data_IF_142635935043
#
_entry.id   IF_142635935043
#
_cell.length_a   1.000
_cell.length_b   1.000
_cell.length_c   1.000
_cell.angle_alpha   90.00
_cell.angle_beta   90.00
_cell.angle_gamma   90.00
#
_symmetry.space_group_name_H-M   'P 1'
#
loop_
_entity.id
_entity.type
_entity.pdbx_description
1 polymer ?
#
# COMPACT_ATOMS: atom_id res chain seq x y z
N UNK A 1 4.62 -6.76 7.35
CA UNK A 1 4.42 -5.20 6.77
C UNK A 1 5.80 -5.46 5.88
N UNK A 2 5.26 -5.01 4.59
CA UNK A 2 6.21 -4.61 3.29
C UNK A 2 5.97 -3.71 3.05
N UNK A 3 7.47 -3.11 1.91
CA UNK A 3 8.13 -2.08 1.80
C UNK A 3 8.50 -2.11 0.05
N UNK A 4 7.84 -1.48 -0.77
CA UNK A 4 8.08 -2.06 -2.07
C UNK A 4 8.72 -0.73 -2.64
N UNK A 5 10.14 -0.80 -2.74
CA UNK A 5 10.91 0.70 -3.55
C UNK A 5 10.53 0.33 -5.07
N UNK A 6 9.79 1.57 -5.93
CA UNK A 6 10.21 1.67 -7.15
C UNK A 6 11.73 2.34 -7.13
N UNK A 7 12.63 1.86 -8.72
CA UNK A 7 13.50 2.84 -8.87
C UNK A 7 13.92 2.61 -10.48
N UNK A 8 14.43 3.76 -10.85
CA UNK A 8 14.88 4.37 -12.26
C UNK A 8 15.79 2.88 -12.54
N UNK A 9 15.82 3.05 -14.42
CA UNK A 9 17.09 2.49 -14.88
C UNK A 9 18.65 2.80 -14.06
N UNK A 10 19.24 4.07 -14.01
CA UNK A 10 19.55 4.75 -13.41
C UNK A 10 20.31 4.21 -11.54
N UNK A 11 19.25 3.44 -11.02
CA UNK A 11 19.66 3.00 -9.81
C UNK A 11 19.04 4.14 -8.64
N UNK A 12 18.50 5.29 -9.00
CA UNK A 12 17.31 6.22 -8.39
C UNK A 12 16.05 5.59 -7.84
N UNK A 13 15.83 6.14 -6.33
CA UNK A 13 14.72 5.95 -5.88
C UNK A 13 13.88 6.58 -6.39
N UNK A 14 12.83 6.38 -6.89
CA UNK A 14 11.75 7.21 -7.64
C UNK A 14 10.37 7.04 -7.10
N UNK A 15 10.25 6.27 -6.24
CA UNK A 15 9.12 6.14 -5.32
C UNK A 15 8.80 5.10 -4.82
N UNK A 16 8.07 4.74 -3.16
CA UNK A 16 7.96 3.87 -2.39
C UNK A 16 6.43 3.81 -1.99
N UNK A 17 6.33 2.55 -1.70
CA UNK A 17 4.41 1.73 -1.13
C UNK A 17 4.81 0.74 0.00
N UNK A 18 4.01 1.45 1.38
CA UNK A 18 4.19 0.28 2.15
C UNK A 18 2.71 -0.43 2.64
N UNK A 19 2.89 -1.02 3.23
CA UNK A 19 1.45 -1.93 3.51
C UNK A 19 1.35 -3.20 4.40
N UNK A 20 0.61 -3.12 4.93
CA UNK A 20 0.19 -4.74 5.88
C UNK A 20 -0.67 -5.51 5.38
N UNK A 21 -0.38 -6.69 5.56
CA UNK A 21 -1.73 -7.42 5.53
C UNK A 21 -2.04 -7.93 7.32
N UNK A 22 -3.22 -8.04 7.09
CA UNK A 22 -3.84 -7.96 8.31
C UNK A 22 -4.89 -9.28 8.71
N UNK A 23 -5.67 -9.59 9.60
CA UNK A 23 -6.76 -10.40 9.76
C UNK A 23 -6.49 -11.62 9.17
N UNK A 24 -5.32 -12.28 9.71
CA UNK A 24 -4.99 -13.72 9.05
C UNK A 24 -5.00 -13.87 7.74
N UNK A 25 -3.93 -12.79 7.08
CA UNK A 25 -3.90 -12.90 5.49
C UNK A 25 -5.31 -12.63 4.79
N UNK A 26 -6.40 -11.83 5.19
CA UNK A 26 -7.67 -11.37 4.63
C UNK A 26 -7.55 -10.31 4.15
N UNK A 27 -6.69 -8.60 4.74
CA UNK A 27 -6.75 -7.52 4.75
C UNK A 27 -5.46 -6.91 4.11
N UNK A 28 -5.55 -6.03 2.78
CA UNK A 28 -4.42 -5.32 2.42
C UNK A 28 -4.70 -4.10 3.13
N UNK A 29 -3.98 -3.63 3.95
CA UNK A 29 -4.09 -2.35 4.09
C UNK A 29 -2.41 -1.24 3.89
N UNK A 30 -2.84 -0.35 2.85
CA UNK A 30 -1.93 0.66 2.15
C UNK A 30 -1.93 1.33 3.81
N UNK A 31 -0.49 1.86 3.94
CA UNK A 31 -0.28 2.74 5.13
C UNK A 31 0.25 3.93 4.29
N UNK A 32 1.26 3.96 3.10
CA UNK A 32 1.71 5.38 2.50
C UNK A 32 2.19 4.83 1.27
N UNK A 33 2.47 5.83 0.23
CA UNK A 33 2.62 6.06 -1.01
C UNK A 33 3.45 6.86 -1.02
N UNK A 34 4.37 7.49 -2.02
CA UNK A 34 5.25 8.69 -2.52
C UNK A 34 5.59 8.25 -3.90
N UNK A 35 5.38 9.03 -4.51
CA UNK A 35 6.58 8.97 -6.39
C UNK A 35 7.15 10.52 -5.86
N UNK A 36 8.32 10.16 -6.59
CA UNK A 36 9.02 11.53 -7.10
C UNK A 36 8.44 12.13 -7.69
N UNK A 37 8.41 13.88 -7.22
CA UNK A 37 7.45 14.96 -7.66
C UNK A 37 7.45 15.35 -9.46
N UNK A 38 8.72 15.03 -10.09
CA UNK A 38 8.77 15.30 -11.25
C UNK A 38 8.21 14.55 -12.34
N UNK A 39 7.85 12.98 -11.75
CA UNK A 39 7.48 11.66 -11.99
C UNK A 39 5.76 11.78 -11.86
N UNK A 40 5.11 12.87 -10.82
CA UNK A 40 3.71 12.64 -10.83
C UNK A 40 2.92 13.18 -11.95
N UNK A 41 1.73 12.33 -12.44
CA UNK A 41 0.95 12.45 -13.38
C UNK A 41 0.87 11.74 -14.63
N UNK A 42 2.17 10.89 -14.75
CA UNK A 42 3.19 9.84 -15.61
C UNK A 42 1.90 8.17 -15.57
N UNK A 43 1.05 8.22 -14.07
CA UNK A 43 0.49 6.98 -14.40
C UNK A 43 1.49 5.77 -13.01
N UNK A 44 2.98 6.48 -12.76
CA UNK A 44 3.64 5.22 -11.88
C UNK A 44 2.67 5.02 -10.57
N UNK A 45 2.34 5.90 -9.87
CA UNK A 45 1.51 5.41 -8.41
C UNK A 45 0.58 4.42 -8.77
N UNK A 46 -0.38 4.20 -10.10
CA UNK A 46 -1.07 2.99 -10.53
C UNK A 46 -0.45 1.74 -10.43
N UNK A 47 0.68 1.75 -11.83
CA UNK A 47 1.55 0.62 -11.47
C UNK A 47 2.13 0.32 -10.42
N UNK A 48 2.96 1.35 -9.70
CA UNK A 48 3.45 0.63 -8.00
C UNK A 48 2.41 0.14 -7.14
N UNK A 49 0.75 0.45 -7.06
CA UNK A 49 -0.24 0.23 -6.34
C UNK A 49 -0.69 -1.32 -6.78
N UNK A 50 -0.81 -1.32 -8.32
CA UNK A 50 -0.73 -2.77 -9.13
C UNK A 50 0.00 -3.64 -8.44
N UNK A 51 1.23 -3.21 -8.51
CA UNK A 51 2.57 -4.34 -8.51
C UNK A 51 2.19 -4.60 -6.64
N UNK A 52 2.13 -3.45 -5.82
CA UNK A 52 1.79 -4.02 -3.97
C UNK A 52 0.54 -4.83 -4.31
N UNK A 53 -0.36 -5.03 -4.75
CA UNK A 53 -1.34 -5.81 -4.52
C UNK A 53 -1.28 -6.80 -5.14
N UNK A 54 -0.62 -7.58 -6.47
CA UNK A 54 -0.26 -8.31 -6.62
C UNK A 54 0.98 -9.08 -5.85
N UNK A 55 1.87 -8.20 -5.57
CA UNK A 55 3.03 -9.26 -4.57
C UNK A 55 2.31 -9.60 -3.15
N UNK A 56 0.91 -9.13 -2.69
CA UNK A 56 0.67 -9.03 -1.79
C UNK A 56 -0.50 -10.28 -1.86
N UNK A 57 -1.31 -10.75 -2.85
CA UNK A 57 -2.00 -11.53 -3.63
C UNK A 57 -1.73 -13.19 -3.12
N UNK A 58 -0.40 -14.16 -3.19
CA UNK A 58 -0.22 -15.23 -3.29
C UNK A 58 0.01 -14.97 -1.32
N UNK A 59 -0.15 -14.03 -0.50
CA UNK A 59 -0.16 -13.76 0.70
C UNK A 59 -1.42 -13.58 1.62
N UNK A 60 -2.62 -13.23 0.70
CA UNK A 60 -3.89 -12.82 1.10
C UNK A 60 -5.13 -13.36 0.34
N UNK A 61 -6.11 -14.29 1.12
CA UNK A 61 -7.08 -14.72 0.61
C UNK A 61 -8.05 -13.82 0.41
N UNK A 62 -8.43 -12.76 0.06
CA UNK A 62 -8.86 -11.47 0.12
C UNK A 62 -8.36 -10.08 -0.33
N UNK A 63 -8.68 -9.69 -1.05
CA UNK A 63 -7.94 -7.69 -1.40
C UNK A 63 -8.93 -7.16 -1.09
N UNK A 64 -9.28 -6.35 -0.04
CA UNK A 64 -9.62 -4.89 0.14
C UNK A 64 -9.06 -4.11 0.05
N UNK A 65 -9.33 -2.98 -0.43
CA UNK A 65 -8.86 -1.67 -0.81
C UNK A 65 -9.35 -1.00 -0.12
N UNK A 66 -8.71 -0.33 0.95
CA UNK A 66 -9.00 1.08 2.29
C UNK A 66 -8.67 1.58 1.45
N UNK A 67 -9.78 2.77 0.75
CA UNK A 67 -9.82 4.11 -0.02
C UNK A 67 -10.05 4.99 1.21
N UNK A 68 -9.73 6.47 1.95
CA UNK A 68 -9.43 6.94 2.90
C UNK A 68 -11.23 7.33 2.85
N UNK A 69 -12.05 6.61 3.42
CA UNK A 69 -13.65 7.19 4.04
C UNK A 69 -13.48 6.58 5.52
N UNK A 70 -12.19 7.00 6.37
CA UNK A 70 -12.50 6.25 7.83
C UNK A 70 -13.42 7.52 8.36
N UNK A 71 -14.12 8.17 8.60
CA UNK A 71 -14.51 9.16 9.94
C UNK A 71 -14.14 8.65 11.10
N UNK A 72 -13.71 8.49 11.84
CA UNK A 72 -13.13 7.95 13.15
C UNK A 72 -13.73 7.94 14.48
N UNK A 73 -14.94 6.87 14.11
CA UNK A 73 -15.62 6.53 15.26
C UNK A 73 -14.04 5.97 16.16
N UNK A 74 -14.17 6.19 17.09
CA UNK A 74 -13.51 5.76 17.89
C UNK A 74 -14.25 4.83 18.55
N UNK A 75 -14.38 3.79 18.60
CA UNK A 75 -14.69 2.22 19.22
C UNK A 75 -13.19 1.69 19.79
N UNK A 76 -12.32 2.62 20.48
CA UNK A 76 -11.74 1.95 21.24
C UNK A 76 -12.66 0.40 22.16
N UNK A 77 -12.92 -0.53 21.74
CA UNK A 77 -12.50 -1.67 22.83
C UNK A 77 -11.49 -1.60 23.11
N UNK A 78 -11.20 -0.84 24.95
CA UNK A 78 -10.19 -1.60 25.90
C UNK A 78 -10.60 -2.66 25.71
N UNK A 79 -9.94 -3.95 25.65
CA UNK A 79 -9.87 -4.80 26.15
C UNK A 79 -9.24 -4.97 27.27
N UNK A 80 -10.12 -6.00 28.43
CA UNK A 80 -9.69 -5.84 29.69
C UNK A 80 -8.64 -6.33 30.02
#
# INVERSE_FOLDING_TARGET
MAVILAQSSDNKLIGLIAYFIVDDRQTFVRRFERIHQDLRGQGLVRKLREYARNHAKPQTSAIYVYQRQCEFTERAQLFP
#
